data_IF_831348336383
#
_entry.id   IF_831348336383
#
_cell.length_a   1.000
_cell.length_b   1.000
_cell.length_c   1.000
_cell.angle_alpha   90.00
_cell.angle_beta   90.00
_cell.angle_gamma   90.00
#
_symmetry.space_group_name_H-M   'P 1'
#
loop_
_entity.id
_entity.type
_entity.pdbx_description
1 polymer ?
#
# COMPACT_ATOMS: atom_id res chain seq x y z
N UNK A 1 -46.92 -24.52 13.14
CA UNK A 1 -46.63 -23.19 13.03
C UNK A 1 -44.67 -23.18 12.36
N UNK A 2 -44.56 -22.99 11.69
CA UNK A 2 -42.60 -23.24 11.22
C UNK A 2 -42.61 -21.76 10.88
N UNK A 3 -41.88 -21.65 12.41
CA UNK A 3 -40.87 -20.19 11.96
C UNK A 3 -40.03 -20.08 11.06
N UNK A 4 -39.74 -19.85 10.39
CA UNK A 4 -38.75 -19.76 8.69
C UNK A 4 -37.73 -18.71 9.41
N UNK A 5 -36.41 -19.29 10.09
CA UNK A 5 -35.45 -18.20 10.43
C UNK A 5 -35.06 -17.40 8.71
N UNK A 6 -35.19 -16.10 8.73
CA UNK A 6 -34.86 -15.61 7.54
C UNK A 6 -33.46 -15.44 7.32
N UNK A 7 -33.01 -16.34 5.82
CA UNK A 7 -31.70 -15.91 5.82
C UNK A 7 -31.33 -14.29 5.17
N UNK A 8 -30.66 -14.07 5.61
CA UNK A 8 -29.94 -12.35 5.39
C UNK A 8 -29.65 -12.25 4.11
N UNK A 9 -30.53 -11.46 3.26
CA UNK A 9 -30.14 -11.35 1.79
C UNK A 9 -28.97 -11.28 1.30
N UNK A 10 -28.40 -12.94 0.64
CA UNK A 10 -27.43 -12.78 -0.23
C UNK A 10 -27.58 -11.40 -1.23
N UNK A 11 -27.75 -10.00 -1.14
CA UNK A 11 -27.16 -8.98 -1.90
C UNK A 11 -25.83 -9.76 -2.89
N UNK A 12 -25.93 -9.31 -4.62
CA UNK A 12 -25.02 -9.88 -5.50
C UNK A 12 -24.15 -9.30 -5.14
N UNK A 13 -22.90 -9.32 -5.06
CA UNK A 13 -21.86 -8.62 -4.74
C UNK A 13 -20.85 -8.32 -5.81
N UNK A 14 -21.66 -8.59 -7.60
CA UNK A 14 -20.93 -7.93 -8.59
C UNK A 14 -20.89 -6.78 -8.55
N UNK A 15 -21.76 -6.20 -8.45
CA UNK A 15 -21.64 -4.82 -8.41
C UNK A 15 -20.89 -4.08 -7.11
N UNK A 16 -20.22 -4.63 -6.55
CA UNK A 16 -20.42 -3.78 -5.10
C UNK A 16 -18.58 -3.42 -5.35
N UNK A 17 -17.82 -3.65 -5.71
CA UNK A 17 -16.66 -2.88 -6.93
C UNK A 17 -16.76 -1.97 -7.48
N UNK A 18 -17.42 -2.38 -8.66
CA UNK A 18 -17.90 -1.31 -9.69
C UNK A 18 -18.58 0.19 -9.33
N UNK A 19 -18.84 0.23 -7.97
CA UNK A 19 -19.83 1.41 -7.32
C UNK A 19 -18.62 1.78 -6.42
N UNK A 20 -16.84 1.41 -5.93
CA UNK A 20 -16.35 2.32 -5.22
C UNK A 20 -15.63 3.54 -6.12
N UNK A 21 -15.65 4.73 -5.32
CA UNK A 21 -15.89 5.91 -5.59
C UNK A 21 -14.55 6.21 -6.38
N UNK A 22 -14.64 6.62 -7.72
CA UNK A 22 -13.21 7.23 -7.83
C UNK A 22 -12.27 6.31 -8.64
N UNK A 23 -12.80 5.20 -9.36
CA UNK A 23 -11.75 3.88 -10.02
C UNK A 23 -10.88 4.60 -10.72
N UNK A 24 -9.55 4.24 -10.74
CA UNK A 24 -8.36 4.27 -11.53
C UNK A 24 -8.43 2.60 -12.76
N UNK A 25 -7.75 3.20 -13.76
CA UNK A 25 -7.79 2.11 -14.35
C UNK A 25 -6.24 1.15 -14.22
N UNK A 26 -5.83 1.66 -13.49
CA UNK A 26 -4.63 0.65 -12.62
C UNK A 26 -4.90 -0.07 -11.44
N UNK A 27 -6.64 0.22 -10.77
CA UNK A 27 -6.52 -0.42 -9.71
C UNK A 27 -7.59 -1.67 -10.31
N UNK A 28 -7.46 -2.55 -9.34
CA UNK A 28 -7.50 -3.80 -10.10
C UNK A 28 -9.02 -4.60 -8.36
N UNK A 29 -9.10 -5.71 -8.53
CA UNK A 29 -9.97 -6.49 -7.47
C UNK A 29 -9.73 -7.56 -8.02
N UNK A 30 -9.68 -8.99 -7.17
CA UNK A 30 -9.99 -10.13 -7.48
C UNK A 30 -11.02 -10.93 -6.52
N UNK A 31 -11.86 -10.86 -7.09
CA UNK A 31 -13.70 -11.97 -6.57
C UNK A 31 -12.89 -12.98 -5.60
N UNK A 32 -13.22 -13.78 -5.04
CA UNK A 32 -13.39 -14.93 -4.60
C UNK A 32 -14.88 -15.60 -4.07
N UNK A 33 -16.08 -14.18 -3.73
CA UNK A 33 -16.94 -14.61 -3.22
C UNK A 33 -16.72 -14.19 -1.75
N UNK A 34 -15.95 -14.03 -1.43
CA UNK A 34 -15.75 -14.18 0.55
C UNK A 34 -16.63 -13.06 0.77
N UNK A 35 -16.51 -13.15 2.26
CA UNK A 35 -17.03 -12.28 3.51
C UNK A 35 -15.33 -11.58 4.30
N UNK A 36 -14.38 -11.82 3.48
CA UNK A 36 -12.83 -11.49 3.87
C UNK A 36 -12.61 -10.76 3.07
N UNK A 37 -12.10 -9.64 2.89
CA UNK A 37 -11.32 -8.08 2.28
C UNK A 37 -10.02 -8.12 2.90
N UNK A 38 -9.18 -8.18 1.61
CA UNK A 38 -7.61 -7.75 2.13
C UNK A 38 -7.42 -6.83 1.24
N UNK A 39 -7.87 -5.51 1.65
CA UNK A 39 -7.05 -4.40 1.46
C UNK A 39 -5.67 -3.78 1.09
N UNK A 40 -5.16 -3.67 -0.50
CA UNK A 40 -3.46 -3.31 -0.43
C UNK A 40 -3.33 -2.04 -1.00
N UNK A 41 -2.25 -1.41 -0.08
CA UNK A 41 -1.82 -0.22 -0.50
C UNK A 41 -0.68 -0.59 -0.74
N UNK A 42 -0.08 0.66 -2.25
CA UNK A 42 1.45 0.74 -2.48
C UNK A 42 2.24 1.52 -2.36
N UNK A 43 3.37 1.42 -2.46
CA UNK A 43 4.50 2.48 -2.36
C UNK A 43 4.37 3.74 -3.00
N UNK A 44 4.95 5.03 -2.36
CA UNK A 44 4.70 6.30 -2.58
C UNK A 44 5.78 6.10 -4.27
N UNK A 45 5.41 6.61 -5.14
CA UNK A 45 6.10 6.71 -6.75
C UNK A 45 5.43 5.53 -6.81
N UNK A 46 4.91 4.63 -6.85
CA UNK A 46 4.83 2.97 -6.48
C UNK A 46 3.84 2.90 -7.68
N UNK A 47 2.84 1.64 -7.89
CA UNK A 47 1.80 1.78 -8.55
C UNK A 47 1.05 0.17 -7.72
N UNK A 48 -0.22 0.08 -8.06
CA UNK A 48 -1.13 -1.16 -7.13
C UNK A 48 -0.56 -2.33 -7.85
N UNK A 49 0.51 -2.75 -9.33
CA UNK A 49 1.32 -4.00 -9.72
C UNK A 49 2.22 -4.33 -8.94
N UNK A 50 2.84 -3.43 -8.16
CA UNK A 50 3.49 -3.88 -6.90
C UNK A 50 3.13 -5.06 -5.98
N UNK A 51 1.41 -5.14 -5.78
CA UNK A 51 0.91 -5.55 -4.95
C UNK A 51 0.40 -6.83 -5.58
N UNK A 52 0.11 -6.99 -7.13
CA UNK A 52 -0.31 -7.79 -7.69
C UNK A 52 -0.04 -9.48 -7.61
N UNK A 53 1.31 -9.92 -7.11
CA UNK A 53 1.81 -10.96 -6.86
C UNK A 53 1.17 -11.40 -5.73
N UNK A 54 1.55 -10.81 -4.64
CA UNK A 54 0.44 -10.84 -2.88
C UNK A 54 -1.01 -11.29 -3.16
N UNK A 55 -1.63 -9.77 -3.89
CA UNK A 55 -2.80 -10.31 -4.12
C UNK A 55 -3.48 -11.65 -4.80
N UNK A 56 -3.03 -11.98 -5.97
CA UNK A 56 -3.15 -13.28 -6.43
C UNK A 56 -3.15 -14.26 -6.13
N UNK A 57 -1.72 -14.85 -4.71
CA UNK A 57 -1.31 -15.78 -4.08
C UNK A 57 -2.55 -15.63 -2.91
N UNK A 58 -3.10 -14.89 -2.19
CA UNK A 58 -3.86 -14.52 -1.42
C UNK A 58 -5.58 -15.16 -1.71
N UNK A 59 -5.58 -14.49 -2.65
CA UNK A 59 -6.90 -14.66 -3.50
C UNK A 59 -7.07 -16.62 -3.51
N UNK A 60 -5.95 -16.72 -4.61
CA UNK A 60 -6.09 -18.42 -4.69
C UNK A 60 -5.87 -19.23 -3.45
N UNK A 61 -5.07 -19.05 -2.59
CA UNK A 61 -4.59 -19.87 -1.09
C UNK A 61 -5.44 -19.92 -0.59
N UNK A 62 -6.78 -18.68 -0.18
CA UNK A 62 -7.03 -18.57 0.58
C UNK A 62 -8.92 -18.40 0.05
N UNK A 63 -8.87 -18.18 -0.93
CA UNK A 63 -10.49 -17.79 -1.33
C UNK A 63 -10.68 -16.54 -0.63
N UNK A 64 -10.15 -14.99 -0.48
CA UNK A 64 -10.35 -14.54 -0.37
C UNK A 64 -10.96 -13.24 -0.95
N UNK A 65 -11.42 -12.06 -0.92
CA UNK A 65 -11.67 -10.59 -1.66
C UNK A 65 -10.18 -9.81 -1.26
N UNK A 66 -9.82 -9.77 -2.75
CA UNK A 66 -8.68 -8.68 -2.76
C UNK A 66 -8.44 -7.36 -3.62
N UNK A 67 -8.73 -6.22 -2.78
CA UNK A 67 -8.53 -5.11 -3.60
C UNK A 67 -7.34 -4.41 -3.58
N UNK A 68 -7.04 -3.48 -4.25
CA UNK A 68 -6.03 -2.16 -4.43
C UNK A 68 -6.49 -1.35 -5.21
N UNK A 69 -5.80 0.10 -4.84
CA UNK A 69 -6.49 1.10 -5.43
C UNK A 69 -5.21 1.96 -5.54
N UNK A 70 -5.32 2.65 -6.64
CA UNK A 70 -4.03 4.17 -6.53
C UNK A 70 -4.38 5.02 -5.75
N UNK A 71 -3.31 5.08 -5.55
CA UNK A 71 -3.35 6.30 -4.37
C UNK A 71 -3.70 7.78 -4.95
N UNK A 72 -3.85 8.81 -4.79
CA UNK A 72 -4.19 10.14 -5.42
C UNK A 72 -2.96 10.85 -6.24
N UNK A 73 -3.11 11.15 -7.39
CA UNK A 73 -1.56 11.35 -7.85
C UNK A 73 -0.88 10.70 -8.98
N UNK A 74 -1.01 9.21 -8.09
CA UNK A 74 0.23 8.47 -8.46
C UNK A 74 -1.19 7.57 -10.16
N UNK A 75 -0.12 6.85 -10.94
CA UNK A 75 -0.59 6.09 -12.11
C UNK A 75 -0.75 7.36 -13.10
N UNK A 76 -0.73 8.64 -12.99
CA UNK A 76 -1.03 9.82 -13.53
C UNK A 76 0.57 10.28 -14.22
N UNK A 77 0.33 11.92 -14.23
CA UNK A 77 1.73 12.67 -14.76
C UNK A 77 2.09 13.29 -13.61
N UNK A 78 3.61 13.44 -13.46
CA UNK A 78 4.36 13.65 -12.09
C UNK A 78 3.85 14.78 -11.85
N UNK A 79 3.22 16.18 -12.49
CA UNK A 79 2.31 17.16 -11.96
C UNK A 79 1.11 16.88 -11.42
N UNK A 80 0.65 15.71 -11.10
CA UNK A 80 -0.64 15.55 -10.52
C UNK A 80 -0.10 14.71 -9.16
N UNK A 81 1.01 13.81 -9.18
CA UNK A 81 1.50 13.75 -7.88
C UNK A 81 1.96 14.78 -7.34
N UNK A 82 2.71 15.95 -7.40
CA UNK A 82 3.03 16.88 -7.01
C UNK A 82 2.12 17.99 -6.66
N UNK A 83 0.65 17.66 -7.13
CA UNK A 83 -0.15 18.47 -6.33
C UNK A 83 -1.23 18.08 -5.46
N UNK A 84 -0.65 16.75 -4.75
CA UNK A 84 -1.26 15.72 -3.79
C UNK A 84 -0.47 15.92 -2.88
N UNK A 85 -0.50 15.58 -1.42
CA UNK A 85 -0.81 16.09 -0.29
C UNK A 85 -0.85 14.61 0.48
N UNK A 86 0.04 13.96 1.65
CA UNK A 86 -0.32 13.35 2.93
C UNK A 86 -1.84 13.13 3.25
N UNK A 87 -2.34 14.47 3.32
CA UNK A 87 -3.84 14.47 3.70
C UNK A 87 -4.77 13.44 2.74
N UNK A 88 -4.50 14.11 1.20
CA UNK A 88 -5.57 13.20 0.18
C UNK A 88 -5.30 11.36 0.39
N UNK A 89 -4.09 10.99 0.63
CA UNK A 89 -3.25 10.21 0.48
C UNK A 89 -4.44 8.90 1.54
N UNK A 90 -4.15 9.46 2.67
CA UNK A 90 -4.58 9.19 3.90
C UNK A 90 -5.94 9.16 4.06
N UNK A 91 -7.19 10.24 3.63
CA UNK A 91 -8.09 10.08 3.18
C UNK A 91 -8.66 9.25 2.42
N UNK A 92 -8.33 8.83 1.19
CA UNK A 92 -8.45 8.26 0.09
C UNK A 92 -8.56 6.23 0.81
N UNK A 93 -6.88 6.51 1.43
CA UNK A 93 -7.23 4.96 2.16
C UNK A 93 -8.39 4.90 2.96
N UNK A 94 -8.40 5.50 3.90
CA UNK A 94 -9.56 5.64 5.03
C UNK A 94 -11.29 5.64 4.53
N UNK A 95 -11.25 6.16 3.40
CA UNK A 95 -12.51 6.06 2.60
C UNK A 95 -12.66 4.75 2.17
N UNK A 96 -11.66 3.98 1.59
CA UNK A 96 -11.68 2.77 0.84
C UNK A 96 -11.88 1.48 2.22
N UNK A 97 -11.41 1.81 3.12
CA UNK A 97 -11.35 0.85 4.56
C UNK A 97 -13.19 1.35 4.81
N UNK A 98 -13.32 2.50 4.98
CA UNK A 98 -14.66 2.83 5.91
C UNK A 98 -15.72 1.95 4.62
N UNK A 99 -15.47 2.13 3.35
CA UNK A 99 -16.39 1.52 2.47
C UNK A 99 -16.10 -0.55 2.42
N UNK A 100 -14.83 -0.57 2.37
CA UNK A 100 -14.76 -2.40 2.71
C UNK A 100 -15.58 -2.54 3.86
N UNK A 101 -15.52 -2.09 5.56
CA UNK A 101 -15.79 -2.40 6.33
C UNK A 101 -17.43 -2.15 6.55
N UNK A 102 -18.19 -1.63 5.92
CA UNK A 102 -19.49 -1.40 5.46
C UNK A 102 -19.65 -3.24 5.16
N UNK A 103 -19.04 -3.66 4.17
CA UNK A 103 -19.97 -4.74 3.69
C UNK A 103 -19.14 -5.66 3.30
N UNK A 104 -18.05 -5.82 4.03
CA UNK A 104 -17.54 -7.88 4.97
C UNK A 104 -17.28 -7.58 6.02
N UNK A 105 -17.73 -9.09 6.51
CA UNK A 105 -17.52 -9.30 8.16
C UNK A 105 -16.26 -9.08 8.75
N UNK A 106 -15.19 -9.45 7.52
CA UNK A 106 -13.74 -9.39 8.13
C UNK A 106 -12.77 -8.50 6.87
N UNK A 107 -12.03 -7.65 7.69
CA UNK A 107 -11.34 -6.83 7.28
C UNK A 107 -9.70 -6.26 7.25
N UNK A 108 -8.80 -6.63 6.35
CA UNK A 108 -7.77 -7.08 6.45
C UNK A 108 -6.69 -5.36 5.62
N UNK A 109 -5.80 -5.21 5.92
CA UNK A 109 -5.31 -3.91 5.19
C UNK A 109 -3.48 -4.34 5.43
N UNK A 110 -2.99 -4.31 4.50
CA UNK A 110 -1.87 -4.38 4.18
C UNK A 110 -1.41 -2.91 3.63
N UNK A 111 0.54 -2.50 3.40
CA UNK A 111 0.95 -1.63 2.83
C UNK A 111 2.38 -1.87 2.57
N UNK A 112 2.62 -1.48 1.39
CA UNK A 112 4.14 -1.50 1.09
C UNK A 112 4.95 0.05 1.59
N UNK A 113 6.13 -0.21 2.26
CA UNK A 113 6.61 1.42 2.37
C UNK A 113 5.82 2.43 2.77
N UNK A 114 5.63 3.58 2.11
CA UNK A 114 4.83 4.54 2.73
C UNK A 114 3.29 3.57 3.09
N UNK A 115 2.96 2.65 1.76
CA UNK A 115 1.35 2.46 1.98
C UNK A 115 1.33 1.59 3.66
N UNK A 116 2.65 1.23 3.63
CA UNK A 116 2.47 0.84 5.16
C UNK A 116 2.04 1.62 6.08
N UNK A 117 2.80 2.56 6.20
CA UNK A 117 2.41 4.20 7.19
C UNK A 117 0.88 4.31 6.91
N UNK A 118 0.40 4.62 5.51
CA UNK A 118 -1.12 4.61 5.70
C UNK A 118 -2.15 3.50 5.92
N UNK A 119 -1.27 2.34 6.01
CA UNK A 119 -2.35 1.09 6.34
C UNK A 119 -2.03 1.09 8.11
N UNK A 120 -1.07 1.43 8.99
CA UNK A 120 -0.89 1.70 10.10
C UNK A 120 -2.04 3.16 10.99
N UNK A 121 -1.73 4.36 9.94
CA UNK A 121 -2.49 5.26 10.63
C UNK A 121 -4.10 5.19 9.83
N UNK A 122 -4.48 4.46 8.96
CA UNK A 122 -5.83 3.91 8.82
C UNK A 122 -6.41 3.08 9.86
N UNK A 123 -5.88 1.70 10.32
CA UNK A 123 -6.21 1.33 11.35
C UNK A 123 -6.83 1.79 12.54
N UNK A 124 -6.66 3.41 12.84
CA UNK A 124 -6.62 3.85 14.06
C UNK A 124 -7.58 4.43 14.00
N UNK A 125 -8.35 4.75 12.64
CA UNK A 125 -9.46 5.47 12.74
C UNK A 125 -10.81 4.41 12.30
N UNK A 126 -10.75 3.22 11.26
CA UNK A 126 -11.33 2.62 10.84
C UNK A 126 -10.77 0.77 11.66
N UNK A 127 -11.69 0.46 11.75
CA UNK A 127 -11.47 -1.00 12.75
C UNK A 127 -11.50 -1.69 12.21
N UNK A 128 -10.20 -2.41 11.70
CA UNK A 128 -9.70 -3.39 10.92
C UNK A 128 -9.25 -4.55 11.52
N UNK A 129 -9.38 -6.23 10.98
CA UNK A 129 -9.31 -7.32 11.77
C UNK A 129 -7.59 -8.39 11.96
N UNK A 130 -6.78 -6.94 11.06
CA UNK A 130 -5.27 -7.06 11.07
C UNK A 130 -4.70 -5.88 10.30
N UNK A 131 -3.51 -5.60 10.70
CA UNK A 131 -2.65 -5.19 9.53
C UNK A 131 -1.17 -5.50 9.24
N UNK A 132 -0.96 -5.63 8.13
CA UNK A 132 0.05 -6.27 7.32
C UNK A 132 0.77 -4.81 6.80
N UNK A 133 2.39 -4.98 7.75
CA UNK A 133 3.31 -3.81 7.42
C UNK A 133 4.75 -4.07 6.47
N UNK A 134 4.86 -4.11 5.62
CA UNK A 134 5.24 -4.49 4.82
C UNK A 134 6.79 -3.33 4.28
N UNK A 135 7.80 -3.60 4.89
CA UNK A 135 9.43 -2.12 4.39
C UNK A 135 8.86 -0.80 4.96
N UNK A 136 8.44 -0.83 6.13
CA UNK A 136 7.70 0.30 6.42
C UNK A 136 8.96 1.54 6.81
N UNK A 137 8.33 2.39 6.36
CA UNK A 137 9.64 3.94 5.76
C UNK A 137 8.72 5.29 6.80
N UNK A 138 10.28 5.08 7.77
CA UNK A 138 10.03 6.01 9.26
C UNK A 138 11.09 6.53 8.91
N UNK A 139 12.58 6.17 7.89
CA UNK A 139 13.83 6.91 8.61
C UNK A 139 14.28 6.21 7.22
N UNK A 140 15.15 7.32 5.83
CA UNK A 140 15.66 6.84 4.91
C UNK A 140 17.17 6.56 5.28
N UNK A 141 17.46 4.99 5.61
CA UNK A 141 19.13 4.79 6.27
C UNK A 141 19.18 3.25 5.85
N UNK A 142 19.30 2.85 4.78
CA UNK A 142 19.30 1.77 3.75
C UNK A 142 20.69 1.70 3.31
N UNK A 143 21.55 0.90 3.46
CA UNK A 143 22.73 0.86 2.98
C UNK A 143 22.91 1.74 1.44
N UNK A 144 21.59 1.59 0.46
CA UNK A 144 22.31 2.56 -0.31
C UNK A 144 21.65 3.72 -0.81
N UNK A 145 21.30 4.38 0.71
CA UNK A 145 21.30 5.96 0.95
C UNK A 145 21.94 6.64 0.51
N UNK A 146 22.27 7.59 -0.29
CA UNK A 146 22.76 8.60 -0.57
C UNK A 146 23.44 9.62 0.03
N UNK A 147 24.68 9.87 0.04
CA UNK A 147 25.30 11.08 1.30
C UNK A 147 24.71 12.18 1.26
N UNK A 148 23.67 12.64 -0.06
CA UNK A 148 23.04 13.60 -0.08
C UNK A 148 21.67 13.66 0.78
N UNK A 149 21.06 12.86 0.71
CA UNK A 149 20.22 12.63 1.27
C UNK A 149 20.01 13.16 3.19
N UNK A 150 21.37 12.91 3.85
CA UNK A 150 21.03 14.26 4.82
C UNK A 150 21.24 15.08 4.75
N UNK A 151 20.70 15.96 3.62
CA UNK A 151 20.27 17.59 3.22
C UNK A 151 18.60 17.24 3.03
N UNK A 152 18.33 16.25 2.55
CA UNK A 152 17.08 16.13 2.25
C UNK A 152 16.05 16.98 3.36
N UNK A 153 16.14 16.86 4.25
CA UNK A 153 15.50 17.08 5.83
C UNK A 153 15.94 18.69 5.79
N UNK A 154 16.86 19.60 5.97
CA UNK A 154 16.62 20.50 5.64
C UNK A 154 17.00 21.59 4.19
N UNK A 155 16.95 20.71 3.30
CA UNK A 155 15.90 21.23 2.05
C UNK A 155 14.72 21.66 1.71
N UNK A 156 13.70 20.47 2.67
CA UNK A 156 12.43 20.67 2.75
C UNK A 156 11.94 21.55 3.62
N UNK A 157 12.89 22.11 4.41
CA UNK A 157 12.24 22.81 5.27
C UNK A 157 12.95 24.39 4.95
N UNK A 158 13.67 24.27 4.18
CA UNK A 158 14.15 25.82 3.92
C UNK A 158 13.86 26.09 2.13
N UNK A 159 13.92 25.53 1.40
CA UNK A 159 13.24 25.63 0.05
C UNK A 159 11.51 25.74 0.09
N UNK A 160 10.99 27.08 -0.44
CA UNK A 160 9.81 27.32 -0.03
C UNK A 160 8.95 26.71 -0.99
N UNK A 161 8.04 25.99 -0.57
CA UNK A 161 6.83 25.05 -1.44
C UNK A 161 6.42 25.46 -2.80
N UNK A 162 6.36 26.44 -3.30
CA UNK A 162 6.22 26.69 -5.02
C UNK A 162 7.43 26.39 -5.71
N UNK A 163 8.50 26.20 -4.86
CA UNK A 163 10.03 25.68 -5.76
C UNK A 163 10.37 24.67 -5.62
N UNK A 164 9.63 23.76 -4.57
CA UNK A 164 10.22 22.45 -4.19
C UNK A 164 9.86 21.02 -5.75
N UNK A 165 8.84 21.69 -5.57
CA UNK A 165 8.55 20.78 -7.41
C UNK A 165 10.00 20.77 -8.95
N UNK A 166 10.23 21.75 -8.61
CA UNK A 166 11.65 21.88 -9.34
C UNK A 166 12.93 21.41 -8.99
N UNK A 167 12.98 20.50 -7.60
CA UNK A 167 13.79 19.93 -7.49
C UNK A 167 13.33 18.20 -7.21
N UNK A 168 14.68 17.40 -7.23
CA UNK A 168 14.10 16.30 -7.75
C UNK A 168 15.55 15.23 -7.15
N UNK A 169 14.78 13.90 -6.53
CA UNK A 169 15.84 12.90 -6.07
C UNK A 169 15.22 12.38 -7.23
N UNK A 170 16.60 11.24 -8.29
CA UNK A 170 16.21 9.92 -8.62
C UNK A 170 16.74 9.16 -7.94
N UNK A 171 15.42 8.26 -8.13
CA UNK A 171 15.86 6.68 -7.88
C UNK A 171 17.12 5.96 -8.89
N UNK A 172 17.82 5.34 -8.30
CA UNK A 172 18.84 4.56 -9.07
C UNK A 172 18.84 2.94 -8.72
N UNK A 173 19.61 2.58 -9.60
CA UNK A 173 19.83 0.76 -9.06
C UNK A 173 20.58 0.87 -7.26
N UNK A 174 19.80 -0.49 -6.80
CA UNK A 174 19.31 -1.33 -7.06
C UNK A 174 17.41 -1.25 -7.45
N UNK A 175 16.85 0.01 -7.17
CA UNK A 175 15.54 0.45 -7.47
C UNK A 175 14.84 -0.32 -5.95
N UNK A 176 15.12 -0.82 -4.91
CA UNK A 176 14.81 -1.65 -3.85
C UNK A 176 14.29 -3.10 -4.18
N UNK A 177 15.03 -3.49 -5.28
CA UNK A 177 15.06 -4.91 -6.31
C UNK A 177 16.31 -5.63 -6.13
N UNK A 178 16.52 -6.81 -5.53
CA UNK A 178 17.30 -7.70 -5.75
C UNK A 178 17.41 -8.40 -6.31
N UNK A 179 16.47 -8.91 -7.56
CA UNK A 179 16.47 -9.74 -8.01
C UNK A 179 16.98 -9.12 -9.66
N UNK A 180 17.71 -9.55 -10.42
CA UNK A 180 18.68 -8.21 -11.25
C UNK A 180 18.11 -8.24 -12.59
N UNK A 181 17.19 -9.72 -12.85
CA UNK A 181 16.23 -9.78 -14.16
C UNK A 181 15.12 -8.64 -14.17
N UNK A 182 14.47 -8.45 -12.89
CA UNK A 182 13.58 -7.48 -12.53
C UNK A 182 14.19 -6.20 -12.41
N UNK A 183 15.20 -5.60 -11.93
CA UNK A 183 16.21 -5.17 -12.10
C UNK A 183 16.58 -4.48 -13.19
N UNK A 184 16.90 -5.49 -14.21
CA UNK A 184 16.97 -4.81 -15.80
C UNK A 184 15.89 -4.31 -16.33
N UNK A 185 14.65 -4.81 -16.10
CA UNK A 185 13.58 -4.25 -16.57
C UNK A 185 12.82 -2.81 -15.64
N UNK A 186 13.64 -2.50 -14.75
CA UNK A 186 13.06 -1.24 -14.15
C UNK A 186 14.27 -0.09 -14.79
N UNK A 187 15.29 -0.87 -15.05
CA UNK A 187 16.27 0.12 -15.26
C UNK A 187 16.24 0.94 -16.80
N UNK A 188 15.64 -0.49 -17.73
CA UNK A 188 15.16 -0.07 -19.16
C UNK A 188 13.87 1.06 -19.17
N UNK A 189 13.29 0.22 -18.23
CA UNK A 189 12.02 1.59 -18.04
C UNK A 189 12.08 2.99 -17.71
N UNK A 190 12.89 3.18 -16.64
CA UNK A 190 13.89 4.10 -15.92
C UNK A 190 14.57 4.46 -16.40
N UNK A 191 15.38 4.25 -18.10
CA UNK A 191 16.16 4.98 -18.52
C UNK A 191 16.06 6.53 -19.50
N UNK A 192 17.09 7.29 -19.14
CA UNK A 192 16.85 8.73 -19.44
C UNK A 192 15.85 9.05 -21.33
N UNK A 193 15.90 8.17 -21.73
CA UNK A 193 15.70 7.67 -23.17
C UNK A 193 14.24 7.17 -23.38
N UNK A 194 13.79 6.34 -22.73
CA UNK A 194 12.34 6.31 -22.45
C UNK A 194 11.60 7.29 -21.90
N UNK A 195 11.83 7.86 -20.45
CA UNK A 195 11.44 8.95 -19.79
C UNK A 195 11.72 10.65 -20.98
N UNK A 196 12.96 11.18 -21.52
CA UNK A 196 12.42 11.77 -22.51
C UNK A 196 11.22 11.45 -24.34
N UNK A 197 11.57 9.73 -24.57
CA UNK A 197 10.13 9.47 -25.74
C UNK A 197 9.04 9.68 -24.74
N UNK A 198 8.37 9.56 -23.78
CA UNK A 198 7.28 9.37 -23.22
C UNK A 198 6.80 10.81 -22.70
N UNK A 199 7.61 11.83 -22.41
CA UNK A 199 7.55 13.50 -22.15
C UNK A 199 7.19 13.89 -23.63
N UNK A 200 7.49 13.60 -24.57
CA UNK A 200 7.75 13.45 -25.78
C UNK A 200 6.03 13.46 -26.31
N UNK A 201 5.79 11.70 -26.07
CA UNK A 201 4.56 11.12 -26.17
C UNK A 201 3.34 12.20 -25.60
N UNK A 202 3.25 12.56 -24.38
CA UNK A 202 2.65 13.21 -23.89
C UNK A 202 2.84 14.59 -24.14
N UNK A 203 3.89 15.66 -24.87
CA UNK A 203 3.60 16.36 -25.44
C UNK A 203 2.92 16.57 -26.55
N UNK A 204 3.10 15.12 -27.75
CA UNK A 204 2.18 15.14 -28.75
C UNK A 204 1.16 15.08 -28.45
N UNK A 205 0.63 14.21 -27.78
CA UNK A 205 -1.26 13.87 -27.17
C UNK A 205 -1.32 14.62 -26.49
N UNK A 206 -0.96 15.68 -26.30
CA UNK A 206 -1.47 17.18 -25.70
C UNK A 206 -1.95 17.91 -26.50
N UNK A 207 -1.33 18.07 -27.75
CA UNK A 207 -1.50 18.91 -29.27
C UNK A 207 -2.29 18.50 -29.81
N UNK A 208 -3.02 17.26 -29.71
CA UNK A 208 -3.79 16.51 -30.45
C UNK A 208 -4.63 16.29 -29.68
N UNK A 209 -4.57 16.66 -28.41
CA UNK A 209 -6.19 16.62 -27.98
C UNK A 209 -6.97 17.77 -27.66
N UNK A 210 -6.94 18.96 -28.48
CA UNK A 210 -7.60 19.95 -28.84
C UNK A 210 -9.00 19.89 -29.28
N UNK A 211 -9.61 18.54 -28.86
CA UNK A 211 -11.21 18.48 -29.21
C UNK A 211 -11.90 17.33 -27.98
N UNK A 212 -11.17 17.79 -26.66
CA UNK A 212 -11.43 17.36 -25.61
C UNK A 212 -11.43 15.73 -25.48
N UNK A 213 -10.68 14.85 -25.81
CA UNK A 213 -10.23 13.93 -25.57
C UNK A 213 -9.31 13.90 -24.26
N UNK A 214 -9.81 13.20 -23.36
CA UNK A 214 -8.81 12.94 -22.41
C UNK A 214 -6.91 12.31 -22.92
N UNK A 215 -5.97 12.52 -22.63
CA UNK A 215 -4.80 12.30 -23.54
C UNK A 215 -4.64 10.92 -22.79
N UNK A 216 -3.66 9.67 -23.54
CA UNK A 216 -3.62 8.62 -22.47
C UNK A 216 -2.69 9.09 -21.54
N UNK A 217 -2.81 7.84 -20.68
CA UNK A 217 -1.81 7.72 -19.66
C UNK A 217 -0.06 7.27 -19.80
N UNK A 218 0.57 8.06 -19.57
CA UNK A 218 1.82 7.49 -19.80
C UNK A 218 2.05 6.36 -19.31
N UNK A 219 3.06 5.22 -20.59
CA UNK A 219 2.96 3.82 -19.81
C UNK A 219 4.15 4.14 -18.86
N UNK A 220 4.79 4.95 -18.49
CA UNK A 220 6.00 5.11 -17.32
C UNK A 220 5.17 5.50 -15.79
N UNK A 221 4.01 6.19 -16.50
CA UNK A 221 3.08 6.21 -15.10
C UNK A 221 2.58 5.10 -14.26
N UNK A 222 2.19 4.42 -15.44
CA UNK A 222 1.56 2.42 -15.23
C UNK A 222 3.23 1.33 -14.24
N UNK A 223 4.20 2.20 -14.25
CA UNK A 223 5.16 1.59 -13.99
C UNK A 223 5.96 1.74 -12.79
N UNK A 224 5.32 2.90 -12.11
CA UNK A 224 6.08 4.28 -11.01
C UNK A 224 6.74 5.24 -11.44
N UNK A 225 7.29 6.10 -10.42
CA UNK A 225 7.69 6.93 -11.06
C UNK A 225 9.03 6.86 -10.75
N UNK A 226 10.38 6.91 -11.72
CA UNK A 226 11.65 7.46 -11.38
C UNK A 226 12.43 8.38 -10.58
N UNK A 227 11.35 9.56 -10.36
CA UNK A 227 10.95 10.48 -10.17
C UNK A 227 10.48 10.87 -8.75
N UNK A 228 11.03 11.40 -7.23
CA UNK A 228 10.94 11.95 -6.32
C UNK A 228 10.83 13.65 -6.27
N UNK A 229 9.76 13.84 -6.64
CA UNK A 229 10.12 15.51 -6.14
C UNK A 229 10.08 15.90 -4.82
N UNK A 230 11.09 17.33 -4.70
CA UNK A 230 11.36 17.59 -3.49
C UNK A 230 9.74 17.48 -2.38
N UNK A 231 8.92 18.34 -3.30
CA UNK A 231 7.47 18.53 -2.17
C UNK A 231 7.21 17.41 -2.08
N UNK A 232 6.88 16.08 -3.13
CA UNK A 232 6.27 14.73 -2.70
C UNK A 232 7.21 14.24 -1.51
N UNK A 233 8.55 14.29 -1.39
CA UNK A 233 9.34 13.94 -0.50
C UNK A 233 8.46 14.73 1.30
N UNK A 234 8.64 15.89 0.62
CA UNK A 234 8.16 16.67 1.72
C UNK A 234 6.69 16.58 2.77
N UNK A 235 5.64 15.62 1.41
CA UNK A 235 4.54 15.25 2.39
C UNK A 235 4.83 13.60 2.29
N UNK A 236 5.76 12.98 2.00
CA UNK A 236 6.19 11.80 3.18
C UNK A 236 6.85 11.93 4.31
N UNK A 237 7.65 12.76 4.44
CA UNK A 237 7.99 13.62 5.72
C UNK A 237 6.99 13.77 6.48
N UNK A 238 5.97 14.38 6.51
CA UNK A 238 4.48 14.92 7.15
C UNK A 238 4.01 13.82 7.69
N UNK A 239 3.68 12.93 6.50
CA UNK A 239 3.13 11.72 6.66
C UNK A 239 3.97 10.69 7.75
N UNK A 240 5.47 10.40 7.94
CA UNK A 240 6.64 10.25 8.71
C UNK A 240 5.90 10.50 9.95
N UNK A 241 6.11 11.96 10.03
CA UNK A 241 5.67 12.69 11.47
C UNK A 241 4.42 12.29 12.26
N UNK A 242 3.22 12.78 11.47
CA UNK A 242 2.04 12.11 11.98
C UNK A 242 1.78 10.14 12.14
N UNK A 243 2.40 9.81 10.96
CA UNK A 243 2.10 8.39 11.65
C UNK A 243 3.05 7.87 13.38
N UNK A 244 4.00 7.99 12.97
CA UNK A 244 5.03 7.95 14.22
C UNK A 244 4.03 8.64 15.26
N UNK A 245 3.73 9.90 15.81
CA UNK A 245 2.72 10.02 16.46
C UNK A 245 1.53 9.50 17.26
N UNK A 246 1.01 8.60 16.26
CA UNK A 246 -0.04 7.63 16.27
C UNK A 246 0.01 6.63 16.65
N UNK A 247 1.37 5.70 16.03
CA UNK A 247 1.87 4.36 16.23
C UNK A 247 1.02 3.44 18.11
N UNK A 248 1.24 4.12 19.20
CA UNK A 248 0.83 4.17 19.92
C UNK A 248 -0.60 3.57 20.20
N UNK A 249 -1.17 3.98 19.35
CA UNK A 249 -2.84 4.37 18.76
C UNK A 249 -3.22 2.93 18.16
N UNK A 250 -2.59 2.44 17.37
CA UNK A 250 -2.09 1.19 16.62
C UNK A 250 -2.50 -0.55 17.36
N UNK A 251 -4.25 -1.24 17.72
CA UNK A 251 -3.83 -1.94 18.47
C UNK A 251 -4.44 -3.12 17.78
N UNK A 252 -4.58 -3.34 16.65
CA UNK A 252 -4.97 -4.07 15.89
C UNK A 252 -4.15 -5.16 15.42
N UNK A 253 -4.06 -6.23 15.62
CA UNK A 253 -3.36 -7.43 15.10
C UNK A 253 -2.37 -7.05 14.36
N UNK A 254 -1.00 -7.79 13.76
CA UNK A 254 0.07 -6.66 13.69
C UNK A 254 0.85 -7.66 13.11
N UNK A 255 1.35 -7.47 11.49
CA UNK A 255 2.24 -8.55 11.02
C UNK A 255 3.48 -7.42 10.13
N UNK A 256 4.69 -7.41 10.60
CA UNK A 256 5.88 -6.42 9.99
C UNK A 256 6.32 -7.85 9.58
N UNK A 257 6.75 -7.32 8.22
CA UNK A 257 7.94 -7.97 7.18
C UNK A 257 8.46 -6.74 6.61
N UNK A 258 10.14 -6.95 6.82
CA UNK A 258 11.15 -6.19 6.54
C UNK A 258 12.15 -7.33 6.06
N UNK A 259 12.69 -6.70 4.92
CA UNK A 259 14.15 -7.18 4.40
C UNK A 259 15.50 -6.62 5.26
N UNK A 260 16.54 -8.05 5.38
CA UNK A 260 17.70 -7.68 6.28
C UNK A 260 18.58 -6.63 5.88
N UNK A 261 18.75 -7.16 4.72
CA UNK A 261 19.68 -6.42 3.48
C UNK A 261 18.48 -5.24 2.62
N UNK A 262 17.67 -4.49 3.57
CA UNK A 262 17.03 -3.16 2.99
C UNK A 262 17.51 -2.36 2.14
N UNK A 263 17.66 -1.77 1.07
CA UNK A 263 18.76 -0.68 0.44
C UNK A 263 17.96 0.73 0.52
N UNK A 264 16.67 0.85 0.65
CA UNK A 264 16.25 2.02 0.91
C UNK A 264 15.99 2.09 2.73
N UNK A 265 15.45 1.47 3.39
CA UNK A 265 15.20 1.60 4.62
C UNK A 265 16.01 0.12 5.40
N UNK A 266 16.70 0.65 6.93
CA UNK A 266 17.16 -0.28 7.27
C UNK A 266 16.15 -1.01 8.64
N UNK A 267 16.12 -2.45 8.90
CA UNK A 267 15.47 -3.33 9.81
C UNK A 267 14.89 -2.48 11.16
N UNK A 268 15.59 -1.50 11.44
CA UNK A 268 15.64 -0.27 12.52
C UNK A 268 14.25 -0.08 12.07
N UNK A 269 13.25 0.58 10.75
CA UNK A 269 12.40 0.84 10.65
C UNK A 269 10.99 0.14 11.17
N UNK A 270 11.48 -1.18 11.29
CA UNK A 270 10.35 -2.79 11.37
C UNK A 270 10.55 -2.63 13.13
N UNK A 271 11.67 -2.88 13.07
CA UNK A 271 11.57 -2.61 15.17
C UNK A 271 10.90 -1.60 15.65
N UNK A 272 10.88 0.14 15.02
CA UNK A 272 9.93 1.31 15.32
C UNK A 272 8.68 0.86 15.31
N UNK A 273 7.94 0.27 14.74
CA UNK A 273 6.69 -0.46 14.61
C UNK A 273 6.49 -0.72 15.53
N UNK A 274 7.30 -2.37 16.06
CA UNK A 274 6.74 -3.38 16.41
C UNK A 274 7.20 -3.09 17.54
N UNK A 275 8.17 -1.76 18.36
CA UNK A 275 8.29 -1.09 19.65
C UNK A 275 7.22 -0.30 20.18
N UNK A 276 6.24 0.56 19.28
CA UNK A 276 5.78 1.54 19.30
C UNK A 276 4.49 1.31 19.21
N UNK A 277 3.93 0.01 18.77
CA UNK A 277 2.36 0.24 18.44
C UNK A 277 1.63 -0.06 19.88
N UNK A 278 0.40 -0.75 20.20
CA UNK A 278 0.22 -1.13 21.22
C UNK A 278 -0.75 -2.26 20.67
N UNK A 279 -0.92 -3.38 19.48
CA UNK A 279 -1.15 -4.48 19.86
C UNK A 279 -0.34 -5.43 20.34
N UNK A 280 -1.24 -5.98 21.04
CA UNK A 280 -0.84 -7.52 21.98
C UNK A 280 -0.96 -8.41 21.04
N UNK A 281 -1.43 -8.59 19.75
CA UNK A 281 -0.68 -9.60 18.95
C UNK A 281 0.12 -9.16 17.89
N UNK A 282 1.56 -8.91 18.10
CA UNK A 282 2.45 -8.41 16.62
C UNK A 282 3.48 -9.05 16.83
N UNK A 283 3.88 -9.65 15.23
CA UNK A 283 4.99 -10.52 14.98
C UNK A 283 5.74 -9.51 13.97
N UNK A 284 7.08 -9.66 14.58
CA UNK A 284 8.33 -9.13 13.00
C UNK A 284 9.07 -10.18 12.67
N UNK A 285 8.96 -10.92 11.26
CA UNK A 285 9.70 -11.47 10.41
C UNK A 285 11.08 -10.76 9.22
N UNK A 286 11.84 -11.06 9.56
CA UNK A 286 13.00 -10.08 8.84
C UNK A 286 13.71 -11.50 7.80
N UNK A 287 13.48 -11.01 6.40
CA UNK A 287 13.83 -11.95 5.17
C UNK A 287 15.05 -11.40 4.56
N UNK A 288 15.73 -11.94 4.17
CA UNK A 288 17.65 -12.23 3.96
C UNK A 288 17.58 -11.96 2.63
N UNK A 289 16.84 -12.56 1.70
CA UNK A 289 17.20 -12.61 -0.02
C UNK A 289 16.31 -12.05 -0.49
N UNK A 290 15.92 -10.22 -0.39
CA UNK A 290 15.03 -9.39 -0.64
C UNK A 290 15.80 -8.26 -0.38
N UNK A 291 15.28 -7.13 -1.48
CA UNK A 291 15.50 -5.81 -0.50
C UNK A 291 14.51 -4.96 -0.59
N UNK A 292 13.94 -3.91 -0.77
CA UNK A 292 13.05 -2.80 0.14
C UNK A 292 11.62 -3.40 -0.86
N UNK A 293 11.66 -3.80 -1.97
CA UNK A 293 10.00 -3.84 -2.68
C UNK A 293 9.93 -5.39 -2.50
N UNK A 294 9.71 -6.05 -1.07
CA UNK A 294 9.75 -7.33 -1.11
C UNK A 294 8.43 -8.30 -1.35
N UNK A 295 7.42 -6.96 -1.76
CA UNK A 295 6.48 -7.92 -2.92
C UNK A 295 6.63 -8.42 -4.05
N UNK A 296 7.53 -7.87 -4.71
CA UNK A 296 8.17 -8.63 -6.36
C UNK A 296 9.39 -9.17 -6.20
N UNK A 297 9.89 -9.00 -5.43
CA UNK A 297 11.35 -9.32 -5.20
C UNK A 297 11.38 -11.08 -4.55
N UNK A 298 12.60 -11.39 -4.74
CA UNK A 298 13.05 -13.04 -4.71
C UNK A 298 12.01 -13.84 -3.52
N UNK A 299 11.89 -13.00 -2.23
CA UNK A 299 10.57 -13.87 -0.86
C UNK A 299 9.37 -13.21 -1.39
N UNK A 300 8.85 -12.82 -2.49
CA UNK A 300 7.74 -12.43 -2.46
C UNK A 300 6.71 -13.54 -1.71
N UNK A 301 7.16 -14.96 -2.65
CA UNK A 301 6.42 -15.88 -1.74
C UNK A 301 6.30 -16.16 -0.55
N UNK A 302 7.42 -15.66 0.44
CA UNK A 302 7.80 -15.89 2.00
C UNK A 302 6.36 -14.93 2.55
N UNK A 303 6.53 -13.55 1.52
CA UNK A 303 5.54 -12.78 2.21
C UNK A 303 4.68 -13.05 1.75
N UNK A 304 3.87 -13.50 0.82
CA UNK A 304 2.45 -14.04 0.64
C UNK A 304 1.70 -15.32 1.67
N UNK A 305 3.08 -15.90 2.06
CA UNK A 305 2.76 -17.31 3.06
C UNK A 305 2.67 -16.46 4.44
N UNK A 306 3.57 -15.77 5.23
CA UNK A 306 3.50 -14.99 6.12
C UNK A 306 2.03 -13.94 6.62
N UNK A 307 2.02 -13.09 5.61
CA UNK A 307 0.72 -12.62 5.89
C UNK A 307 -0.23 -13.45 5.41
N UNK A 308 -0.72 -14.05 4.90
CA UNK A 308 -1.86 -15.16 4.63
C UNK A 308 -1.88 -16.16 6.18
N UNK A 309 -0.65 -16.51 6.39
CA UNK A 309 -0.66 -17.29 7.41
C UNK A 309 -1.62 -16.60 8.79
N UNK A 310 -0.81 -15.50 8.94
CA UNK A 310 -1.28 -14.45 9.83
C UNK A 310 -2.61 -13.99 9.74
N UNK A 311 -2.94 -13.47 8.98
CA UNK A 311 -4.54 -13.20 8.78
C UNK A 311 -5.44 -14.31 9.20
N UNK A 312 -5.03 -15.55 8.69
CA UNK A 312 -6.04 -16.91 8.23
C UNK A 312 -5.81 -17.13 10.05
N UNK A 313 -4.75 -17.03 11.43
CA UNK A 313 -4.83 -17.26 12.54
C UNK A 313 -5.82 -15.95 13.50
N UNK A 314 -5.93 -14.59 12.52
CA UNK A 314 -6.81 -13.73 13.21
C UNK A 314 -8.37 -14.02 12.69
N UNK A 315 -8.56 -14.53 11.50
CA UNK A 315 -10.04 -14.98 11.52
C UNK A 315 -10.30 -16.63 12.28
N UNK A 316 -9.65 -17.13 12.53
CA UNK A 316 -10.01 -18.32 13.30
C UNK A 316 -10.40 -17.98 14.86
N UNK A 317 -8.92 -17.18 15.33
CA UNK A 317 -9.95 -16.67 16.64
C UNK A 317 -11.00 -15.91 16.75
N UNK A 318 -11.13 -15.27 16.07
CA UNK A 318 -12.40 -14.34 15.92
C UNK A 318 -13.88 -15.53 15.59
N UNK A 319 -13.48 -16.56 14.96
CA UNK A 319 -14.40 -17.41 14.72
C UNK A 319 -14.85 -18.11 16.02
N UNK A 320 -14.09 -18.31 16.58
CA UNK A 320 -13.98 -19.37 17.89
C UNK A 320 -14.65 -19.01 19.02
N UNK A 321 -14.28 -17.62 19.43
CA UNK A 321 -14.96 -16.58 20.39
C UNK A 321 -16.32 -16.63 20.12
N UNK A 322 -17.00 -16.22 18.77
CA UNK A 322 -18.38 -16.31 18.50
C UNK A 322 -19.15 -17.23 18.43
N UNK A 323 -18.61 -18.56 18.46
CA UNK A 323 -18.83 -19.86 19.01
C UNK A 323 -19.17 -20.04 20.25
N UNK A 324 -18.59 -19.59 20.90
CA UNK A 324 -18.54 -19.48 22.24
C UNK A 324 -19.52 -18.85 22.82
N UNK A 325 -19.77 -17.68 22.51
CA UNK A 325 -20.95 -16.22 22.79
C UNK A 325 -22.23 -17.12 22.30
N UNK A 326 -22.45 -17.38 21.28
CA UNK A 326 -24.16 -17.94 20.78
C UNK A 326 -24.00 -19.49 21.37
N UNK A 327 -23.41 -20.19 22.02
CA UNK A 327 -23.32 -21.52 22.90
C UNK A 327 -23.79 -20.87 24.10
N UNK A 328 -23.31 -19.80 25.01
CA UNK A 328 -23.69 -19.43 25.90
C UNK A 328 -25.14 -18.49 26.21
N UNK A 329 -25.61 -17.78 25.23
CA UNK A 329 -26.47 -17.77 25.26
C UNK A 329 -28.27 -18.55 24.86
N UNK A 330 -27.49 -19.65 24.01
CA UNK A 330 -29.14 -20.55 23.91
C UNK A 330 -28.67 -21.77 24.84
N UNK A 331 -27.89 -21.42 26.16
CA UNK A 331 -28.25 -22.16 27.71
C UNK A 331 -28.62 -21.47 28.51
N UNK A 332 -29.11 -19.86 28.37
CA UNK A 332 -29.59 -19.29 29.67
C UNK A 332 -31.01 -18.82 29.14
N UNK A 333 -31.50 -19.54 27.86
CA UNK A 333 -33.09 -19.76 27.12
C UNK A 333 -33.96 -20.41 27.97
#
# INVERSE_FOLDING_TARGET
>A
MCGGLMRPHRVRRAGLLDNMVDRQKTDFALHAESNVLVYLIHGVTGTPAEMFYLAREMARKNGWDIYTTTLPGHCTRLRDLVKTNEQDWRAHVQMQLSFARDRYEYVFVAGLSAGALLALEASTVVHVDGVGVLSPTFVYDGWNTPWYDAILPFSMKVVPLPLQHLLFHIDGPPFGIKDEELQSVVREAYSPVAILREWMNDWWAQRKATNGAVPPIPSAATKGYPIFPLRTLTEIDRLIVRVRAQLSEVTAPTMILQASDDDMTSPRNASIVFDEISSEDKQLVLLDDCYHVITVDKQKEVVAENLGKFFLRQLAGKQSHRHLHAGQVSLSS
#
